data_IF_090496257323
#
_entry.id   IF_090496257323
#
_cell.length_a   1.000
_cell.length_b   1.000
_cell.length_c   1.000
_cell.angle_alpha   90.00
_cell.angle_beta   90.00
_cell.angle_gamma   90.00
#
_symmetry.space_group_name_H-M   'P 1'
#
loop_
_entity.id
_entity.type
_entity.pdbx_description
1 polymer ?
#
# COMPACT_ATOMS: atom_id res chain seq x y z
N UNK A 1 -27.94 -49.10 12.60
CA UNK A 1 -28.69 -48.72 11.67
C UNK A 1 -28.40 -46.82 11.57
N UNK A 2 -27.78 -46.60 10.58
CA UNK A 2 -27.32 -44.81 10.95
C UNK A 2 -27.57 -44.83 9.51
N UNK A 3 -28.51 -43.76 9.22
CA UNK A 3 -29.20 -42.96 7.65
C UNK A 3 -27.98 -41.81 7.55
N UNK A 4 -27.13 -41.91 6.16
CA UNK A 4 -26.33 -40.66 6.25
C UNK A 4 -27.25 -39.70 5.76
N UNK A 5 -26.76 -38.08 6.50
CA UNK A 5 -27.63 -37.03 5.82
C UNK A 5 -27.12 -36.27 5.09
N UNK A 6 -27.65 -35.61 4.30
CA UNK A 6 -27.40 -34.90 2.91
C UNK A 6 -26.92 -34.14 3.42
N UNK A 7 -26.12 -33.25 2.39
CA UNK A 7 -25.71 -31.94 2.80
C UNK A 7 -26.54 -30.75 2.05
N UNK A 8 -27.09 -29.70 2.39
CA UNK A 8 -28.08 -28.60 1.34
C UNK A 8 -27.35 -28.08 -0.21
N UNK A 9 -28.26 -27.99 -0.85
CA UNK A 9 -28.35 -27.46 -2.00
C UNK A 9 -27.77 -25.65 -1.75
N UNK A 10 -26.53 -25.20 -2.32
CA UNK A 10 -26.89 -23.72 -2.42
C UNK A 10 -27.88 -22.81 -3.35
N UNK A 11 -28.71 -21.52 -3.13
CA UNK A 11 -29.45 -21.33 -3.39
C UNK A 11 -29.13 -19.93 -4.23
N UNK A 12 -29.01 -20.11 -5.81
CA UNK A 12 -28.45 -19.17 -6.78
C UNK A 12 -29.25 -17.85 -6.24
N UNK A 13 -29.47 -16.41 -6.25
CA UNK A 13 -29.87 -15.22 -5.73
C UNK A 13 -30.07 -14.57 -7.27
N UNK A 14 -30.57 -14.50 -8.39
CA UNK A 14 -30.96 -13.74 -9.28
C UNK A 14 -30.85 -12.06 -8.82
N UNK A 15 -29.97 -11.64 -9.50
CA UNK A 15 -29.34 -10.16 -9.32
C UNK A 15 -30.29 -9.46 -9.95
N UNK A 16 -30.93 -8.23 -9.38
CA UNK A 16 -31.55 -7.19 -9.95
C UNK A 16 -30.67 -6.11 -10.36
N UNK A 17 -31.07 -5.70 -11.97
CA UNK A 17 -30.41 -4.81 -12.26
C UNK A 17 -30.54 -3.45 -12.61
N UNK A 18 -30.03 -2.16 -12.12
CA UNK A 18 -30.29 -0.62 -11.35
C UNK A 18 -31.25 -0.31 -13.38
N UNK A 19 -31.91 0.44 -13.12
CA UNK A 19 -32.60 0.99 -14.12
C UNK A 19 -32.05 2.70 -14.15
N UNK A 20 -31.40 2.93 -15.30
CA UNK A 20 -31.21 4.12 -15.71
C UNK A 20 -31.97 5.50 -15.50
N UNK A 21 -31.69 6.25 -14.92
CA UNK A 21 -32.90 7.89 -15.30
C UNK A 21 -31.66 8.61 -15.89
N UNK A 22 -32.19 9.45 -17.07
CA UNK A 22 -31.49 10.38 -17.72
C UNK A 22 -31.44 11.56 -17.15
N UNK A 23 -30.29 12.25 -16.57
CA UNK A 23 -30.50 13.83 -16.48
C UNK A 23 -29.80 14.42 -17.45
N UNK A 24 -30.19 15.84 -17.98
CA UNK A 24 -29.98 16.27 -18.59
C UNK A 24 -28.43 17.85 -18.67
N UNK A 25 -27.82 17.34 -19.82
CA UNK A 25 -26.48 18.07 -20.14
C UNK A 25 -27.26 19.90 -19.99
N UNK A 26 -26.73 20.53 -19.10
CA UNK A 26 -26.12 21.98 -19.03
C UNK A 26 -25.24 22.56 -19.82
N UNK A 27 -25.47 22.79 -20.77
CA UNK A 27 -23.71 23.86 -21.44
C UNK A 27 -23.16 25.08 -20.77
N UNK A 28 -22.49 24.74 -20.51
CA UNK A 28 -21.44 25.89 -19.69
C UNK A 28 -20.69 26.47 -21.16
N UNK A 29 -20.40 28.08 -21.19
CA UNK A 29 -20.07 28.65 -22.33
C UNK A 29 -18.80 29.51 -21.40
N UNK A 30 -17.66 29.23 -22.49
CA UNK A 30 -16.46 29.88 -21.75
C UNK A 30 -16.12 31.53 -21.46
N UNK A 31 -15.75 31.45 -20.83
CA UNK A 31 -15.23 32.70 -20.16
C UNK A 31 -13.90 33.24 -20.28
N UNK A 32 -13.35 34.00 -21.16
CA UNK A 32 -12.52 34.65 -21.30
C UNK A 32 -12.09 35.47 -20.36
N UNK A 33 -11.18 35.86 -20.26
CA UNK A 33 -10.49 36.63 -19.12
C UNK A 33 -9.20 37.19 -19.72
N UNK A 34 -8.69 37.80 -20.34
CA UNK A 34 -7.49 38.50 -20.55
C UNK A 34 -6.81 39.48 -19.14
N UNK A 35 -5.57 39.25 -18.83
CA UNK A 35 -4.93 40.02 -17.97
C UNK A 35 -4.11 39.76 -17.26
N UNK A 36 -2.70 39.75 -17.95
CA UNK A 36 -1.11 39.98 -17.62
C UNK A 36 -1.16 41.05 -16.77
N UNK A 37 -0.04 41.55 -15.65
CA UNK A 37 1.11 41.16 -15.76
C UNK A 37 1.96 40.81 -14.63
N UNK A 38 2.97 39.61 -15.50
CA UNK A 38 4.51 39.86 -15.00
C UNK A 38 5.27 39.14 -13.92
N UNK A 39 6.17 38.69 -14.24
CA UNK A 39 7.43 38.54 -13.22
C UNK A 39 8.01 37.65 -12.16
N UNK A 40 7.68 36.79 -11.95
CA UNK A 40 8.75 36.14 -10.63
C UNK A 40 9.86 35.05 -11.50
N UNK A 41 11.09 35.11 -10.95
CA UNK A 41 12.43 34.30 -11.52
C UNK A 41 12.27 33.16 -11.73
N UNK A 42 12.51 32.34 -12.77
CA UNK A 42 12.07 30.95 -12.72
C UNK A 42 13.72 30.52 -12.07
N UNK A 43 13.17 29.57 -11.18
CA UNK A 43 14.18 28.96 -9.93
C UNK A 43 15.02 28.16 -11.07
N UNK A 44 16.43 28.49 -11.30
CA UNK A 44 17.70 27.23 -11.52
C UNK A 44 17.03 25.56 -11.64
N UNK A 45 16.72 25.28 -12.45
CA UNK A 45 16.99 23.86 -12.97
C UNK A 45 18.10 23.53 -12.54
N UNK A 46 18.82 22.51 -11.45
CA UNK A 46 19.84 22.02 -10.74
C UNK A 46 19.52 20.79 -12.01
N UNK A 47 20.70 21.00 -12.73
CA UNK A 47 21.16 20.35 -13.89
C UNK A 47 21.53 18.68 -13.32
N UNK A 48 20.33 17.82 -13.62
CA UNK A 48 21.36 16.22 -13.11
C UNK A 48 22.17 16.19 -13.60
N UNK A 49 23.60 16.35 -13.08
CA UNK A 49 24.68 15.93 -13.61
C UNK A 49 24.91 14.26 -14.27
N UNK A 50 24.84 13.87 -15.87
CA UNK A 50 25.02 13.68 -16.29
C UNK A 50 26.21 12.62 -16.10
N UNK A 51 25.61 11.48 -16.17
CA UNK A 51 27.05 10.15 -15.31
C UNK A 51 27.85 10.57 -16.36
N UNK A 52 29.03 10.38 -15.19
CA UNK A 52 30.61 10.54 -16.43
C UNK A 52 30.10 9.45 -17.52
N UNK A 53 30.27 10.29 -18.82
CA UNK A 53 30.58 9.33 -19.70
C UNK A 53 31.72 8.60 -19.92
N UNK A 54 31.33 7.24 -19.92
CA UNK A 54 32.88 6.46 -20.52
C UNK A 54 33.81 7.07 -21.39
N UNK A 55 35.17 7.07 -21.26
CA UNK A 55 36.14 7.77 -22.08
C UNK A 55 36.07 6.46 -23.51
N UNK A 56 35.42 7.01 -24.34
CA UNK A 56 35.36 6.02 -25.50
C UNK A 56 36.68 6.25 -25.73
N UNK A 57 37.54 5.52 -25.84
CA UNK A 57 38.73 5.37 -26.44
C UNK A 57 38.10 5.17 -28.30
N UNK A 58 38.52 5.75 -29.23
CA UNK A 58 38.06 5.95 -30.58
C UNK A 58 38.81 4.60 -30.97
N UNK A 59 37.80 3.87 -31.50
CA UNK A 59 38.57 2.64 -32.29
C UNK A 59 38.13 1.47 -32.18
N UNK A 60 38.04 0.89 -31.02
CA UNK A 60 37.28 -0.11 -30.50
C UNK A 60 36.02 -0.44 -30.67
N UNK A 61 35.50 -1.44 -31.25
CA UNK A 61 33.92 -1.60 -31.46
C UNK A 61 33.87 -2.71 -30.59
N UNK A 62 33.05 -2.44 -29.09
CA UNK A 62 32.74 -3.50 -27.89
C UNK A 62 31.60 -4.42 -28.70
N UNK A 63 32.07 -5.31 -28.60
CA UNK A 63 31.03 -6.40 -29.21
C UNK A 63 29.94 -6.57 -27.93
N UNK A 64 29.00 -6.98 -27.92
CA UNK A 64 27.72 -6.75 -27.16
C UNK A 64 27.22 -8.52 -27.17
N UNK A 65 26.49 -8.84 -26.29
CA UNK A 65 25.49 -10.41 -26.72
C UNK A 65 24.66 -10.03 -27.11
N UNK A 66 24.13 -10.73 -28.18
CA UNK A 66 22.72 -10.41 -29.04
C UNK A 66 22.39 -11.60 -28.64
N UNK A 67 21.40 -11.55 -27.15
CA UNK A 67 20.62 -12.76 -26.65
C UNK A 67 19.76 -12.08 -26.53
N UNK A 68 18.35 -12.69 -27.08
CA UNK A 68 16.91 -12.27 -26.75
C UNK A 68 16.11 -13.14 -25.51
N UNK A 69 15.35 -12.82 -25.03
CA UNK A 69 14.31 -13.82 -24.23
C UNK A 69 13.73 -14.73 -25.12
N UNK A 70 13.35 -14.61 -26.09
CA UNK A 70 13.27 -15.90 -26.78
C UNK A 70 13.77 -17.04 -26.70
N UNK A 71 15.37 -16.73 -27.56
CA UNK A 71 16.56 -17.98 -26.75
C UNK A 71 16.96 -18.21 -25.46
N UNK A 72 16.45 -17.19 -24.61
CA UNK A 72 16.40 -17.86 -23.29
C UNK A 72 15.37 -18.11 -22.98
N UNK A 73 14.23 -17.96 -23.11
CA UNK A 73 12.76 -19.30 -22.99
C UNK A 73 13.53 -20.51 -23.39
N UNK A 74 13.87 -20.54 -24.64
CA UNK A 74 14.47 -21.82 -25.16
C UNK A 74 15.27 -22.63 -24.11
N UNK A 75 16.44 -22.01 -23.36
CA UNK A 75 17.46 -22.70 -22.57
C UNK A 75 16.94 -22.19 -21.07
N UNK A 76 15.55 -22.00 -20.75
CA UNK A 76 15.31 -21.60 -19.33
C UNK A 76 13.96 -21.70 -19.46
N UNK A 77 13.07 -23.03 -20.22
CA UNK A 77 12.14 -23.08 -20.45
C UNK A 77 10.80 -22.79 -18.99
N UNK A 78 11.65 -23.05 -17.48
CA UNK A 78 10.69 -22.71 -16.50
C UNK A 78 10.72 -21.44 -15.91
N UNK A 79 11.55 -20.92 -16.57
CA UNK A 79 11.84 -19.18 -16.20
C UNK A 79 10.18 -18.36 -17.00
N UNK A 80 9.39 -17.51 -15.94
CA UNK A 80 8.35 -16.81 -16.73
C UNK A 80 8.90 -15.69 -17.33
N UNK A 81 8.26 -15.69 -18.69
CA UNK A 81 9.06 -14.28 -19.31
C UNK A 81 9.40 -12.78 -18.76
N UNK A 82 8.67 -12.38 -17.56
CA UNK A 82 8.38 -11.71 -16.39
C UNK A 82 10.21 -11.28 -16.29
N UNK A 83 11.02 -12.45 -16.61
CA UNK A 83 12.02 -12.43 -15.64
C UNK A 83 12.90 -12.60 -17.24
N UNK A 84 12.77 -13.00 -18.40
CA UNK A 84 13.26 -13.48 -19.02
C UNK A 84 13.99 -11.95 -19.69
N UNK A 85 13.11 -11.12 -20.27
CA UNK A 85 13.01 -9.76 -20.72
C UNK A 85 13.95 -9.39 -19.68
N UNK A 86 14.15 -8.99 -18.48
CA UNK A 86 15.22 -8.07 -17.73
C UNK A 86 16.43 -8.94 -17.50
N UNK A 87 16.58 -10.06 -18.06
CA UNK A 87 17.28 -10.99 -18.23
C UNK A 87 18.49 -10.48 -19.58
N UNK A 88 17.86 -10.86 -20.21
CA UNK A 88 18.42 -10.21 -22.00
C UNK A 88 18.47 -8.48 -21.91
N UNK A 89 17.94 -7.78 -21.10
CA UNK A 89 18.38 -6.72 -21.15
C UNK A 89 19.75 -6.38 -20.54
N UNK A 90 19.73 -7.04 -19.75
CA UNK A 90 21.12 -7.55 -18.63
C UNK A 90 22.32 -7.73 -19.23
N UNK A 91 21.80 -9.03 -20.39
CA UNK A 91 22.90 -9.37 -21.06
C UNK A 91 23.80 -8.70 -22.35
N UNK A 92 22.54 -7.55 -23.51
CA UNK A 92 22.84 -7.08 -23.92
C UNK A 92 24.02 -5.44 -23.56
N UNK A 93 23.93 -5.37 -22.38
CA UNK A 93 25.08 -4.36 -21.54
C UNK A 93 25.84 -5.26 -21.15
N UNK A 94 26.03 -6.12 -20.95
CA UNK A 94 27.45 -7.07 -20.94
C UNK A 94 28.21 -6.87 -22.33
N UNK A 95 29.72 -6.38 -21.96
CA UNK A 95 31.01 -6.45 -23.15
C UNK A 95 31.93 -7.86 -22.67
N UNK A 96 32.38 -8.94 -23.35
CA UNK A 96 32.92 -9.92 -23.17
C UNK A 96 34.24 -9.32 -23.05
N UNK A 97 34.71 -8.51 -23.75
CA UNK A 97 35.98 -7.99 -23.80
C UNK A 97 36.41 -7.49 -22.91
N UNK A 98 35.76 -7.07 -22.17
CA UNK A 98 36.02 -6.36 -20.77
C UNK A 98 34.96 -6.63 -19.83
N UNK A 99 34.95 -7.98 -20.06
CA UNK A 99 34.08 -8.45 -18.60
C UNK A 99 34.92 -9.25 -17.46
N UNK A 100 35.13 -8.52 -16.22
CA UNK A 100 35.63 -8.47 -15.10
C UNK A 100 35.24 -8.34 -14.00
N UNK A 101 35.77 -8.69 -12.82
CA UNK A 101 35.31 -8.57 -11.42
C UNK A 101 34.41 -7.06 -11.68
N UNK A 102 34.24 -6.14 -11.76
CA UNK A 102 33.71 -5.09 -11.26
C UNK A 102 32.99 -4.82 -12.91
N UNK A 103 32.25 -5.51 -13.61
CA UNK A 103 31.20 -5.83 -14.00
C UNK A 103 30.52 -6.78 -13.97
N UNK A 104 30.77 -7.55 -13.37
CA UNK A 104 30.03 -8.69 -12.02
C UNK A 104 29.48 -8.20 -10.81
N UNK A 105 30.08 -6.95 -10.08
CA UNK A 105 29.74 -6.32 -9.09
C UNK A 105 28.26 -5.23 -10.02
N UNK A 106 28.50 -4.88 -10.93
CA UNK A 106 27.48 -4.06 -11.32
C UNK A 106 26.19 -4.41 -11.77
N UNK A 107 26.44 -6.01 -11.83
CA UNK A 107 25.04 -6.71 -12.42
C UNK A 107 23.80 -6.52 -11.13
N UNK A 108 23.08 -6.67 -11.40
CA UNK A 108 21.95 -6.10 -10.82
C UNK A 108 22.09 -4.91 -9.77
N UNK A 109 23.03 -4.38 -9.68
CA UNK A 109 23.87 -3.04 -8.47
C UNK A 109 21.95 -2.55 -8.96
N UNK A 110 21.55 -1.64 -9.94
CA UNK A 110 20.63 -0.94 -9.84
C UNK A 110 19.34 -1.52 -8.95
N UNK A 111 18.96 -2.75 -9.30
CA UNK A 111 17.84 -3.52 -9.02
C UNK A 111 17.92 -3.65 -7.22
N UNK A 112 19.31 -3.36 -6.87
CA UNK A 112 19.61 -3.78 -5.55
C UNK A 112 19.07 -2.30 -4.42
N UNK A 113 19.70 -1.70 -5.44
CA UNK A 113 19.14 0.08 -4.82
C UNK A 113 18.03 0.64 -4.86
N UNK A 114 17.70 -0.14 -6.06
CA UNK A 114 15.65 -0.32 -6.02
C UNK A 114 15.06 -0.48 -5.05
N UNK A 115 15.40 -1.63 -4.77
CA UNK A 115 15.14 -2.71 -3.52
C UNK A 115 15.29 -2.13 -1.88
N UNK A 116 16.65 -1.26 -1.42
CA UNK A 116 16.70 -0.92 -0.93
C UNK A 116 16.17 0.51 -0.48
N UNK A 117 15.93 1.09 -1.33
CA UNK A 117 14.74 2.51 -1.32
C UNK A 117 13.51 2.17 -1.26
N UNK A 118 12.93 1.30 -1.93
CA UNK A 118 11.47 0.93 -1.94
C UNK A 118 11.21 0.34 -0.20
N UNK A 119 11.99 -1.00 0.37
CA UNK A 119 12.37 -1.24 1.80
C UNK A 119 12.53 -0.14 3.09
N UNK A 120 13.20 1.09 2.51
CA UNK A 120 13.37 2.11 3.34
C UNK A 120 12.16 2.82 3.80
N UNK A 121 11.21 3.12 2.29
CA UNK A 121 10.00 3.60 2.36
C UNK A 121 9.17 2.81 2.78
N UNK A 122 8.71 1.58 2.77
CA UNK A 122 8.12 0.60 3.50
C UNK A 122 8.13 0.81 5.42
N UNK A 123 9.67 1.01 5.62
CA UNK A 123 9.87 0.62 6.87
C UNK A 123 9.31 2.12 7.42
N UNK A 124 9.70 3.78 6.43
CA UNK A 124 9.19 4.60 6.97
C UNK A 124 7.51 4.86 7.22
N UNK A 125 6.93 4.22 6.50
CA UNK A 125 5.37 3.99 6.42
C UNK A 125 5.15 3.73 7.93
N UNK A 126 5.93 2.13 8.01
CA UNK A 126 5.43 1.56 9.76
C UNK A 126 5.89 2.21 10.68
N UNK A 127 6.65 3.46 10.63
CA UNK A 127 6.91 4.19 11.69
C UNK A 127 6.46 5.52 11.59
N UNK A 128 4.97 5.52 10.92
CA UNK A 128 4.61 6.80 10.95
C UNK A 128 3.81 7.30 11.93
N UNK A 129 3.75 8.32 12.51
CA UNK A 129 3.47 8.86 13.60
C UNK A 129 1.87 9.15 13.54
N UNK A 130 1.12 9.64 12.33
CA UNK A 130 0.14 9.31 12.27
C UNK A 130 -0.99 8.17 12.55
N UNK A 131 -0.08 7.32 11.76
CA UNK A 131 -1.07 5.82 11.43
C UNK A 131 -1.33 5.56 13.23
N UNK A 132 -0.04 5.39 13.61
CA UNK A 132 0.08 5.01 15.20
C UNK A 132 -0.98 6.02 15.82
N UNK A 133 -1.28 7.49 15.73
CA UNK A 133 -1.78 8.39 16.42
C UNK A 133 -3.21 7.93 15.85
N UNK A 134 -3.53 7.90 14.93
CA UNK A 134 -4.92 7.37 14.36
C UNK A 134 -5.49 5.95 14.83
N UNK A 135 -4.69 4.92 14.86
CA UNK A 135 -5.25 3.73 15.91
C UNK A 135 -5.48 4.57 17.39
N UNK A 136 -4.53 4.90 18.15
CA UNK A 136 -4.77 5.28 19.43
C UNK A 136 -5.87 5.99 19.80
N UNK A 137 -6.30 7.15 18.70
CA UNK A 137 -7.27 7.88 19.08
C UNK A 137 -8.82 6.78 18.71
N UNK A 138 -8.87 6.18 17.39
CA UNK A 138 -9.73 4.92 17.28
C UNK A 138 -9.84 4.54 18.63
N UNK A 139 -8.99 3.88 19.50
CA UNK A 139 -9.44 2.88 20.63
C UNK A 139 -9.29 3.76 21.25
N UNK A 140 -9.59 4.92 21.95
CA UNK A 140 -9.72 5.34 22.65
C UNK A 140 -11.34 6.25 22.31
N UNK A 141 -11.68 6.43 21.44
CA UNK A 141 -12.84 6.66 20.73
C UNK A 141 -13.82 4.96 21.11
N UNK A 142 -13.60 4.65 21.07
CA UNK A 142 -14.16 3.05 21.76
C UNK A 142 -14.24 2.94 22.87
N UNK A 143 -13.55 3.27 23.70
CA UNK A 143 -13.75 3.50 25.02
C UNK A 143 -14.03 4.27 25.25
N UNK A 144 -14.03 5.61 24.99
CA UNK A 144 -15.25 6.30 25.47
C UNK A 144 -16.83 5.66 25.51
N UNK A 145 -17.02 5.24 23.89
CA UNK A 145 -18.51 4.98 24.00
C UNK A 145 -18.52 3.73 24.53
N UNK A 146 -17.81 2.84 24.92
CA UNK A 146 -18.10 1.81 25.75
C UNK A 146 -18.35 2.48 27.65
N UNK A 147 -17.56 3.46 27.68
CA UNK A 147 -17.99 4.04 29.20
C UNK A 147 -18.85 5.12 29.23
N UNK A 148 -19.82 4.92 28.12
CA UNK A 148 -21.25 5.46 27.68
C UNK A 148 -22.07 4.90 27.78
N UNK A 149 -21.52 3.64 27.89
CA UNK A 149 -23.34 2.12 27.44
C UNK A 149 -23.74 2.11 28.35
N UNK A 150 -23.30 2.17 30.05
CA UNK A 150 -23.88 1.77 31.02
C UNK A 150 -24.75 2.98 31.19
N UNK A 151 -25.03 4.33 30.69
CA UNK A 151 -25.67 5.50 31.28
C UNK A 151 -26.94 4.95 30.55
N UNK A 152 -27.13 3.81 29.29
CA UNK A 152 -28.37 3.74 28.65
C UNK A 152 -28.85 1.96 28.98
N UNK A 153 -28.36 1.28 30.01
CA UNK A 153 -28.78 -0.02 29.68
C UNK A 153 -30.00 -0.18 30.81
N UNK A 154 -31.05 -0.67 30.01
CA UNK A 154 -32.10 -1.19 30.78
C UNK A 154 -31.69 -1.63 32.54
N UNK A 155 -30.38 -2.57 32.89
CA UNK A 155 -29.93 -2.99 33.65
C UNK A 155 -28.85 -2.46 34.78
N UNK A 156 -29.00 -0.85 34.82
CA UNK A 156 -28.80 -0.22 36.05
C UNK A 156 -28.87 -0.84 37.17
N UNK A 157 -28.50 -1.89 37.90
CA UNK A 157 -28.83 -2.17 38.99
C UNK A 157 -28.93 -1.35 40.06
N UNK A 158 -29.22 -1.56 41.18
CA UNK A 158 -29.56 -0.86 42.60
C UNK A 158 -28.29 0.15 43.09
N UNK A 159 -26.97 -0.81 42.15
CA UNK A 159 -25.62 -0.15 42.91
C UNK A 159 -24.95 0.42 41.39
N UNK A 160 -25.73 0.47 40.03
CA UNK A 160 -24.80 1.21 39.54
C UNK A 160 -25.15 2.86 39.38
N UNK A 161 -23.57 3.45 40.13
CA UNK A 161 -23.46 5.10 39.45
C UNK A 161 -23.84 5.21 38.29
N UNK A 162 -25.14 6.11 38.42
CA UNK A 162 -25.86 6.96 36.97
C UNK A 162 -24.46 7.68 36.64
N UNK A 163 -23.96 7.61 35.76
CA UNK A 163 -22.85 8.16 35.51
C UNK A 163 -23.96 10.35 35.51
N UNK A 164 -23.21 10.75 36.29
CA UNK A 164 -23.40 12.14 36.11
C UNK A 164 -23.75 13.35 34.66
N UNK A 165 -24.80 14.13 34.60
CA UNK A 165 -24.98 14.70 33.24
C UNK A 165 -23.74 15.31 32.95
N UNK A 166 -22.83 15.82 33.57
CA UNK A 166 -21.45 16.44 32.95
C UNK A 166 -20.39 15.31 32.66
N UNK A 167 -20.26 14.10 33.34
CA UNK A 167 -19.58 12.92 32.65
C UNK A 167 -19.74 13.13 31.35
N UNK A 168 -21.04 12.92 31.26
CA UNK A 168 -21.68 12.36 29.71
C UNK A 168 -21.59 13.57 28.78
N UNK A 169 -21.81 14.73 29.14
CA UNK A 169 -21.46 15.94 28.40
C UNK A 169 -19.25 15.91 27.86
N UNK A 170 -18.87 15.67 29.53
CA UNK A 170 -17.47 15.75 29.23
C UNK A 170 -17.15 14.50 27.77
N UNK A 171 -17.50 13.80 27.87
CA UNK A 171 -17.18 12.32 27.05
C UNK A 171 -17.42 12.56 26.23
N UNK A 172 -18.96 13.80 25.09
CA UNK A 172 -19.35 14.10 24.34
C UNK A 172 -17.95 15.38 23.79
N UNK A 173 -17.98 16.36 24.38
CA UNK A 173 -17.07 16.91 23.54
C UNK A 173 -15.44 16.29 23.03
N UNK A 174 -14.85 15.21 24.13
CA UNK A 174 -13.75 14.80 24.08
C UNK A 174 -14.13 13.66 22.63
N UNK A 175 -15.39 13.31 22.17
CA UNK A 175 -15.63 12.09 21.06
C UNK A 175 -15.36 12.88 20.14
N UNK A 176 -16.16 13.93 20.23
CA UNK A 176 -16.16 15.35 19.13
C UNK A 176 -14.68 15.76 18.74
N UNK A 177 -14.06 16.35 19.90
CA UNK A 177 -12.64 16.35 19.51
C UNK A 177 -11.73 14.95 18.67
N UNK A 178 -11.69 13.82 19.11
CA UNK A 178 -11.19 12.61 18.54
C UNK A 178 -12.13 12.74 17.23
N UNK A 179 -13.10 12.97 17.23
CA UNK A 179 -13.54 12.95 15.34
C UNK A 179 -13.24 13.95 14.35
N UNK A 180 -12.81 15.40 15.01
CA UNK A 180 -11.93 15.99 14.39
C UNK A 180 -11.14 15.76 13.59
N UNK A 181 -9.92 15.31 14.92
CA UNK A 181 -8.53 14.64 15.17
C UNK A 181 -8.28 13.58 14.19
N UNK A 182 -9.67 13.19 13.77
CA UNK A 182 -9.20 11.46 13.30
C UNK A 182 -9.55 12.18 11.80
N UNK A 183 -10.61 13.07 11.50
CA UNK A 183 -10.42 13.60 10.21
C UNK A 183 -9.75 14.36 9.21
N UNK A 184 -8.41 15.30 10.58
CA UNK A 184 -7.58 15.96 9.73
C UNK A 184 -6.35 14.87 9.62
N UNK A 185 -6.24 13.69 10.51
CA UNK A 185 -5.01 12.74 9.98
C UNK A 185 -5.95 11.83 8.72
N UNK A 186 -6.87 11.94 8.22
CA UNK A 186 -7.34 11.52 7.26
C UNK A 186 -6.13 11.51 5.88
N UNK A 187 -6.01 12.57 5.25
CA UNK A 187 -5.35 12.85 4.26
C UNK A 187 -3.58 12.36 4.55
N UNK A 188 -3.37 12.80 5.55
CA UNK A 188 -1.80 11.86 5.88
C UNK A 188 -2.12 10.30 5.45
N UNK A 189 -2.98 10.01 6.48
CA UNK A 189 -3.22 8.08 6.18
C UNK A 189 -3.27 7.90 4.13
N UNK A 190 -3.81 8.65 3.76
CA UNK A 190 -4.33 8.94 2.00
C UNK A 190 -2.94 8.85 1.77
N UNK A 191 -2.06 9.94 1.83
CA UNK A 191 -0.54 10.01 1.52
C UNK A 191 0.11 8.48 1.74
N UNK A 192 0.04 7.74 2.70
CA UNK A 192 0.62 6.99 3.22
C UNK A 192 0.59 5.47 2.47
N UNK A 193 -0.73 5.19 1.83
CA UNK A 193 -1.33 4.45 0.73
C UNK A 193 -0.76 4.62 -0.93
N UNK A 194 -0.84 5.79 -0.70
CA UNK A 194 -0.11 5.97 -1.81
C UNK A 194 1.01 5.97 -1.80
N UNK A 195 2.30 6.26 -0.70
CA UNK A 195 3.55 6.05 -0.77
C UNK A 195 4.11 4.40 -0.52
N UNK A 196 2.86 3.32 0.09
CA UNK A 196 2.59 1.88 -0.21
C UNK A 196 2.76 1.78 -1.53
N UNK A 197 1.59 2.24 -2.36
CA UNK A 197 1.60 1.35 -4.14
C UNK A 197 2.75 1.77 -4.28
N UNK A 198 3.20 3.27 -4.20
CA UNK A 198 4.94 3.61 -5.28
C UNK A 198 6.16 2.52 -4.52
N UNK A 199 5.93 2.02 -3.10
CA UNK A 199 6.67 1.12 -2.97
C UNK A 199 6.66 -0.29 -3.53
N UNK A 200 5.30 -0.63 -3.72
CA UNK A 200 4.99 -2.55 -4.44
C UNK A 200 5.62 -2.15 -5.67
N UNK A 201 4.83 -1.19 -6.35
CA UNK A 201 5.32 -0.93 -7.87
C UNK A 201 7.08 -1.27 -8.00
N UNK A 202 8.22 -0.45 -7.11
CA UNK A 202 9.28 -0.27 -7.19
C UNK A 202 9.50 -1.73 -6.53
N UNK A 203 8.97 -2.19 -5.70
CA UNK A 203 9.76 -3.35 -5.07
C UNK A 203 9.30 -4.96 -6.38
N UNK A 204 8.14 -5.03 -7.17
CA UNK A 204 8.02 -5.92 -7.69
C UNK A 204 9.10 -6.07 -9.15
N UNK A 205 9.08 -4.49 -9.56
CA UNK A 205 9.57 -3.95 -10.20
C UNK A 205 11.54 -4.76 -10.39
N UNK A 206 11.99 -3.74 -9.20
CA UNK A 206 13.10 -4.91 -8.25
C UNK A 206 13.31 -6.14 -8.15
N UNK A 207 12.45 -6.49 -7.87
CA UNK A 207 12.05 -8.70 -7.79
C UNK A 207 12.59 -8.87 -9.08
N UNK A 208 11.52 -8.35 -9.88
CA UNK A 208 11.59 -9.34 -11.45
C UNK A 208 13.46 -8.90 -12.35
N UNK A 209 13.65 -7.58 -12.01
CA UNK A 209 15.14 -6.97 -12.05
C UNK A 209 16.52 -7.93 -11.79
N UNK A 210 16.17 -8.40 -10.21
CA UNK A 210 17.24 -9.35 -9.41
C UNK A 210 16.72 -10.63 -10.01
N UNK A 211 16.04 -11.17 -10.22
CA UNK A 211 15.74 -12.21 -10.87
C UNK A 211 16.26 -12.64 -12.10
N UNK A 212 16.09 -11.62 -12.98
CA UNK A 212 16.43 -11.74 -14.42
C UNK A 212 17.93 -11.38 -14.70
N UNK A 213 18.91 -10.49 -13.29
CA UNK A 213 19.93 -10.34 -13.04
C UNK A 213 20.83 -11.83 -12.86
N UNK A 214 20.06 -12.44 -11.65
CA UNK A 214 20.97 -13.94 -11.64
C UNK A 214 20.51 -14.70 -12.40
N UNK A 215 19.59 -14.54 -13.13
CA UNK A 215 19.78 -15.37 -14.49
C UNK A 215 20.58 -15.37 -15.34
N UNK A 216 20.80 -14.07 -15.57
CA UNK A 216 21.88 -13.57 -16.75
C UNK A 216 23.39 -13.81 -16.23
N UNK A 217 23.81 -13.85 -14.82
CA UNK A 217 24.78 -14.38 -14.48
C UNK A 217 25.18 -15.75 -14.37
N UNK A 218 23.98 -16.86 -14.76
CA UNK A 218 23.40 -18.48 -14.73
C UNK A 218 24.18 -18.40 -16.43
N UNK A 219 23.47 -17.64 -17.48
CA UNK A 219 24.09 -17.66 -18.65
C UNK A 219 25.45 -17.30 -18.93
N UNK A 220 25.58 -16.28 -18.29
CA UNK A 220 26.86 -15.65 -18.05
C UNK A 220 28.35 -16.91 -17.84
N UNK A 221 27.85 -17.30 -17.00
CA UNK A 221 28.97 -18.89 -16.50
C UNK A 221 29.12 -20.00 -17.49
N UNK A 222 28.40 -20.12 -18.32
CA UNK A 222 28.14 -20.98 -19.42
C UNK A 222 29.55 -21.23 -20.00
N UNK A 223 30.78 -22.16 -20.08
CA UNK A 223 31.60 -22.59 -20.77
C UNK A 223 31.94 -21.40 -21.69
N UNK A 224 30.82 -21.79 -22.71
CA UNK A 224 31.38 -21.42 -24.24
C UNK A 224 31.37 -20.37 -24.58
N UNK A 225 30.80 -19.37 -23.74
CA UNK A 225 30.82 -18.20 -23.53
C UNK A 225 32.69 -16.95 -23.67
N UNK A 226 33.31 -18.06 -23.59
CA UNK A 226 35.21 -17.78 -22.95
C UNK A 226 35.77 -16.37 -22.86
N UNK A 227 34.70 -16.47 -21.12
CA UNK A 227 34.69 -14.93 -20.54
C UNK A 227 35.76 -14.81 -19.97
N UNK A 228 36.50 -13.67 -19.45
CA UNK A 228 38.04 -13.99 -18.64
C UNK A 228 37.44 -14.21 -17.31
N UNK A 229 38.46 -14.86 -16.99
CA UNK A 229 38.31 -16.24 -15.49
C UNK A 229 38.51 -14.99 -14.59
N UNK A 230 38.90 -14.05 -14.35
CA UNK A 230 38.63 -13.41 -13.05
C UNK A 230 37.23 -12.53 -12.76
N UNK A 231 36.66 -12.47 -14.02
CA UNK A 231 34.88 -11.85 -13.65
C UNK A 231 34.11 -13.70 -13.68
N UNK A 232 34.27 -14.58 -14.41
CA UNK A 232 33.71 -15.69 -14.79
C UNK A 232 33.78 -16.38 -13.25
N UNK A 233 34.57 -16.83 -12.85
CA UNK A 233 34.54 -17.33 -11.36
C UNK A 233 33.89 -16.79 -9.96
N UNK A 234 33.46 -16.03 -10.46
CA UNK A 234 32.70 -14.71 -9.53
C UNK A 234 31.09 -15.02 -9.78
N UNK A 235 30.79 -15.19 -11.10
CA UNK A 235 29.41 -15.12 -11.26
C UNK A 235 28.40 -16.18 -11.14
N UNK A 236 28.89 -17.33 -10.23
CA UNK A 236 28.00 -18.29 -9.12
C UNK A 236 27.45 -17.46 -7.89
N UNK A 237 28.57 -16.77 -7.32
CA UNK A 237 28.26 -16.03 -6.28
C UNK A 237 27.55 -15.01 -5.99
N UNK A 238 27.45 -14.34 -7.21
CA UNK A 238 26.87 -13.10 -7.68
C UNK A 238 25.43 -13.37 -7.62
N UNK A 239 25.08 -14.67 -8.77
CA UNK A 239 23.76 -14.91 -9.10
C UNK A 239 22.91 -15.58 -8.03
N UNK A 240 23.73 -15.43 -6.75
CA UNK A 240 22.98 -16.57 -5.43
C UNK A 240 22.52 -15.54 -4.72
N UNK A 241 23.74 -14.21 -4.72
CA UNK A 241 23.04 -12.94 -3.77
C UNK A 241 22.28 -12.36 -4.54
N UNK A 242 22.30 -12.16 -5.72
CA UNK A 242 20.75 -11.87 -6.46
C UNK A 242 19.58 -12.69 -6.47
N UNK A 243 19.93 -13.69 -6.76
CA UNK A 243 18.70 -14.75 -6.22
C UNK A 243 18.04 -14.71 -4.51
N UNK A 244 18.76 -14.24 -3.75
CA UNK A 244 18.65 -14.29 -2.34
C UNK A 244 17.89 -12.86 -2.27
N UNK A 245 18.41 -11.99 -2.86
CA UNK A 245 17.45 -10.17 -2.86
C UNK A 245 16.65 -10.58 -3.70
N UNK A 246 15.83 -11.14 -4.62
CA UNK A 246 14.29 -11.87 -4.92
C UNK A 246 13.46 -12.27 -4.40
N UNK A 247 14.13 -12.78 -3.77
CA UNK A 247 13.62 -13.56 -2.77
C UNK A 247 13.51 -12.66 -1.59
N UNK A 248 14.22 -12.18 -0.98
CA UNK A 248 13.46 -10.64 -0.08
C UNK A 248 12.43 -9.91 -0.49
N UNK A 249 12.41 -9.53 -1.82
CA UNK A 249 11.91 -8.64 -2.28
C UNK A 249 10.83 -9.35 -2.59
N UNK A 250 10.73 -10.74 -2.62
CA UNK A 250 9.01 -10.90 -2.81
C UNK A 250 8.72 -11.03 -1.32
N UNK A 251 9.25 -11.45 -0.07
CA UNK A 251 8.50 -11.45 1.21
C UNK A 251 7.90 -9.91 2.12
N UNK A 252 8.63 -9.01 1.04
CA UNK A 252 8.78 -7.39 1.66
C UNK A 252 7.40 -7.20 1.03
N UNK A 253 7.09 -7.71 -0.51
CA UNK A 253 6.18 -7.36 -1.00
C UNK A 253 4.82 -7.92 -0.25
N UNK A 254 5.01 -9.63 0.66
CA UNK A 254 3.73 -10.03 1.52
C UNK A 254 3.54 -8.91 2.73
N UNK A 255 4.99 -8.55 3.24
CA UNK A 255 4.13 -7.90 4.44
C UNK A 255 4.28 -6.67 4.16
N UNK A 256 3.85 -6.02 2.69
CA UNK A 256 3.65 -4.42 2.30
C UNK A 256 2.18 -4.95 2.04
N UNK A 257 2.09 -5.96 1.41
CA UNK A 257 0.11 -6.74 0.92
C UNK A 257 -0.79 -5.92 2.35
N UNK A 258 -0.16 -6.94 3.63
CA UNK A 258 -0.48 -6.69 4.98
C UNK A 258 -0.74 -5.35 5.48
N UNK A 259 0.14 -4.29 5.69
CA UNK A 259 0.19 -3.12 5.61
C UNK A 259 -0.80 -2.14 4.91
N UNK A 260 -0.81 -2.22 3.60
CA UNK A 260 -1.87 -1.86 3.35
C UNK A 260 -3.31 -2.23 3.50
N UNK A 261 -3.61 -3.29 3.30
CA UNK A 261 -4.52 -3.72 4.08
C UNK A 261 -4.91 -3.07 5.43
N UNK A 262 -4.19 -3.05 6.52
CA UNK A 262 -4.76 -2.66 7.86
C UNK A 262 -4.53 -1.16 7.90
N UNK A 263 -3.67 -0.41 6.90
CA UNK A 263 -3.88 1.16 6.52
C UNK A 263 -5.56 1.37 5.82
N UNK A 264 -5.93 0.70 4.75
CA UNK A 264 -7.12 0.99 4.45
C UNK A 264 -8.58 0.48 5.31
N UNK A 265 -8.09 -0.67 6.16
CA UNK A 265 -9.08 -0.72 6.90
C UNK A 265 -9.40 0.25 8.05
N UNK A 266 -8.01 0.84 8.12
CA UNK A 266 -8.13 2.10 8.93
C UNK A 266 -9.36 3.48 8.55
N UNK A 267 -8.63 3.94 7.71
CA UNK A 267 -9.21 4.60 6.69
C UNK A 267 -10.26 4.62 6.12
N UNK A 268 -10.86 3.36 6.13
CA UNK A 268 -12.35 2.92 5.76
C UNK A 268 -13.45 3.14 7.61
N UNK A 269 -12.72 2.51 8.44
CA UNK A 269 -13.10 2.76 9.51
C UNK A 269 -13.41 4.24 9.91
N UNK A 270 -12.60 5.14 9.81
CA UNK A 270 -12.28 6.34 9.86
C UNK A 270 -13.74 7.35 8.75
N UNK A 271 -13.69 7.10 8.30
CA UNK A 271 -14.73 7.18 6.88
C UNK A 271 -16.17 6.92 6.88
N UNK A 272 -16.27 5.84 7.47
CA UNK A 272 -17.74 5.14 7.21
C UNK A 272 -18.27 5.19 8.88
N UNK A 273 -17.54 4.95 10.17
CA UNK A 273 -17.41 4.81 11.32
C UNK A 273 -17.49 6.06 12.00
N UNK A 274 -16.29 6.59 11.98
CA UNK A 274 -16.37 7.87 12.63
C UNK A 274 -16.79 9.28 11.92
N UNK A 275 -16.91 9.76 10.99
CA UNK A 275 -16.82 11.01 10.31
C UNK A 275 -18.57 10.43 9.77
N UNK A 276 -19.17 9.53 9.76
CA UNK A 276 -20.29 9.38 8.84
C UNK A 276 -21.24 8.38 9.69
N UNK A 277 -21.51 7.27 10.65
CA UNK A 277 -22.55 6.75 11.43
C UNK A 277 -22.55 7.25 12.76
N UNK A 278 -21.12 8.14 13.40
CA UNK A 278 -21.33 8.48 14.88
C UNK A 278 -21.61 9.69 14.61
N UNK A 279 -21.53 10.76 14.10
CA UNK A 279 -22.50 12.03 14.16
C UNK A 279 -23.64 11.56 13.73
N UNK A 280 -24.35 11.11 13.49
CA UNK A 280 -25.66 9.81 13.10
C UNK A 280 -26.43 10.05 14.13
N UNK A 281 -25.64 9.25 15.18
CA UNK A 281 -25.57 8.60 16.05
C UNK A 281 -25.89 9.60 17.47
N UNK A 282 -24.91 10.25 17.40
CA UNK A 282 -24.94 11.60 18.28
C UNK A 282 -26.15 12.63 17.93
N UNK A 283 -26.72 12.97 16.34
CA UNK A 283 -27.40 13.43 16.14
C UNK A 283 -29.16 12.85 16.87
N UNK A 284 -29.15 11.51 16.69
CA UNK A 284 -29.84 10.62 17.50
C UNK A 284 -30.04 11.30 18.58
N UNK A 285 -29.32 10.86 19.51
CA UNK A 285 -29.02 11.33 20.97
C UNK A 285 -29.68 12.68 21.23
N UNK A 286 -29.13 13.68 20.31
CA UNK A 286 -29.34 14.71 20.87
C UNK A 286 -30.76 15.44 20.58
N UNK A 287 -31.08 14.93 19.90
CA UNK A 287 -32.51 14.78 19.54
C UNK A 287 -33.63 13.94 20.84
N UNK A 288 -32.92 13.31 21.10
CA UNK A 288 -33.33 12.30 22.41
C UNK A 288 -34.38 13.29 23.83
N UNK A 289 -35.35 13.42 24.30
CA UNK A 289 -35.61 13.97 25.22
C UNK A 289 -35.30 13.52 26.49
N UNK A 290 -35.32 14.92 27.35
CA UNK A 290 -34.13 14.15 29.00
C UNK A 290 -34.54 13.54 29.49
N UNK A 291 -35.65 13.07 29.11
CA UNK A 291 -36.12 11.87 30.22
C UNK A 291 -36.41 10.47 29.14
N UNK A 292 -35.68 9.96 28.30
CA UNK A 292 -36.26 9.17 27.69
C UNK A 292 -36.78 7.67 28.29
N UNK A 293 -37.90 7.23 27.44
CA UNK A 293 -38.95 5.99 28.00
C UNK A 293 -37.71 4.77 27.57
N UNK A 294 -38.41 3.84 28.07
CA UNK A 294 -37.26 2.76 28.08
C UNK A 294 -37.12 2.12 27.06
N UNK A 295 -38.06 2.08 25.98
CA UNK A 295 -38.35 1.47 24.58
C UNK A 295 -36.82 2.53 23.88
N UNK A 296 -36.88 4.10 23.96
CA UNK A 296 -36.01 4.51 23.70
C UNK A 296 -34.66 4.75 23.90
N UNK A 297 -34.42 4.39 25.97
CA UNK A 297 -33.10 3.82 25.99
C UNK A 297 -32.65 2.71 25.39
N UNK A 298 -33.19 2.06 25.39
CA UNK A 298 -33.11 0.10 24.85
C UNK A 298 -32.87 0.55 22.98
N UNK A 299 -33.24 1.45 22.40
CA UNK A 299 -32.68 1.56 21.15
C UNK A 299 -31.62 2.37 20.97
N UNK A 300 -31.33 3.20 21.75
CA UNK A 300 -30.18 4.13 21.80
C UNK A 300 -28.77 3.31 22.00
N UNK A 301 -29.11 2.53 23.41
CA UNK A 301 -27.91 1.29 23.65
C UNK A 301 -27.60 0.57 22.31
N UNK A 302 -28.59 -0.02 21.96
CA UNK A 302 -28.82 -1.33 20.38
C UNK A 302 -27.95 -0.12 19.65
N UNK A 303 -28.11 1.29 19.05
CA UNK A 303 -27.66 1.92 18.43
C UNK A 303 -26.11 1.90 18.48
N UNK A 304 -25.34 2.57 20.07
CA UNK A 304 -24.36 2.65 20.73
C UNK A 304 -23.67 1.06 20.49
N UNK A 305 -24.27 0.16 21.04
CA UNK A 305 -23.63 -1.05 20.88
C UNK A 305 -23.01 -1.48 19.13
N UNK A 306 -24.20 -1.18 18.15
CA UNK A 306 -23.83 -1.93 16.63
C UNK A 306 -22.54 -0.53 16.20
N UNK A 307 -22.55 0.43 16.85
CA UNK A 307 -21.48 1.26 16.30
C UNK A 307 -20.37 0.82 16.83
N UNK A 308 -19.96 0.16 18.48
CA UNK A 308 -18.88 -0.14 18.87
C UNK A 308 -18.48 -1.10 18.28
N UNK A 309 -19.39 -2.17 18.02
CA UNK A 309 -19.30 -3.51 17.26
C UNK A 309 -18.76 -3.13 15.38
N UNK A 310 -19.08 -2.07 15.23
CA UNK A 310 -18.49 -1.42 13.89
C UNK A 310 -17.07 -0.81 14.06
N UNK A 311 -16.50 -0.38 14.83
CA UNK A 311 -15.05 -0.25 14.70
C UNK A 311 -14.36 -1.79 15.28
N UNK A 312 -15.00 -2.90 15.55
CA UNK A 312 -14.09 -4.22 15.70
C UNK A 312 -13.90 -5.42 14.66
N UNK A 313 -15.66 -5.02 13.81
CA UNK A 313 -15.26 -5.88 12.28
C UNK A 313 -14.06 -5.46 11.62
#
# INVERSE_FOLDING_TARGET
>A
MNAPLQPPKPRVVQGAAPAAEPVAAVPRQPRTVAGMPAAAAPVAAVAAQAPPMPRRVPGVARRTLAVTAAELGRLFPEQPEAVLQPAAAVLAAVSPDGFGWRQVQALGAAAQERFGRASDRLLAVSRDEAQRAALQHVGRLVELLGEMLPAYGASAGLWSRRPRQQDLQRGMREVDQLRKTLRDLLPRLDGLCADLDRAQAELDQARLELAGAALACEYLSRPELNLPRDGADRLPERGLELSRAAVAALQSLQLLAAQHQSLDSLRRQIRETVLTALPAWLATWSAAPAEPNETERFNLHQALVRLIDTFKS
#
